data_IF_504421737220
#
_entry.id   IF_504421737220
#
_cell.length_a   1.000
_cell.length_b   1.000
_cell.length_c   1.000
_cell.angle_alpha   90.00
_cell.angle_beta   90.00
_cell.angle_gamma   90.00
#
_symmetry.space_group_name_H-M   'P 1'
#
loop_
_entity.id
_entity.type
_entity.pdbx_description
1 polymer ?
#
# COMPACT_ATOMS: atom_id res chain seq x y z
N UNK A 1 -18.56 13.78 -21.38
CA UNK A 1 -17.48 14.56 -21.02
C UNK A 1 -17.81 14.87 -19.42
N UNK A 2 -17.48 14.25 -18.41
CA UNK A 2 -17.45 15.00 -17.02
C UNK A 2 -16.24 15.05 -16.68
N UNK A 3 -16.49 16.67 -16.04
CA UNK A 3 -15.84 17.68 -15.81
C UNK A 3 -15.05 17.20 -14.25
N UNK A 4 -13.64 16.99 -14.13
CA UNK A 4 -13.15 16.71 -13.37
C UNK A 4 -13.55 17.45 -11.75
N UNK A 5 -14.32 17.17 -11.22
CA UNK A 5 -14.74 18.29 -10.13
C UNK A 5 -13.11 18.03 -8.78
N UNK A 6 -13.17 19.49 -9.32
CA UNK A 6 -11.51 19.68 -7.86
C UNK A 6 -12.46 19.53 -6.93
N UNK A 7 -10.87 18.37 -6.61
CA UNK A 7 -10.72 17.75 -5.14
C UNK A 7 -11.02 18.59 -3.93
N UNK A 8 -12.13 18.48 -3.00
CA UNK A 8 -12.40 19.36 -1.54
C UNK A 8 -11.03 19.90 -1.25
N UNK A 9 -11.29 21.29 -0.58
CA UNK A 9 -9.96 21.76 -0.11
C UNK A 9 -9.84 20.89 1.07
N UNK A 10 -8.26 20.61 1.58
CA UNK A 10 -8.19 19.77 2.59
C UNK A 10 -8.70 20.54 4.27
N UNK A 11 -9.00 19.85 5.12
CA UNK A 11 -8.50 20.79 6.33
C UNK A 11 -7.63 21.19 6.87
N UNK A 12 -7.45 22.53 7.50
CA UNK A 12 -6.93 23.36 8.06
C UNK A 12 -5.00 22.81 8.55
N UNK A 13 -5.72 21.90 9.25
CA UNK A 13 -4.27 21.08 10.15
C UNK A 13 -4.43 20.01 9.03
N UNK A 14 -4.69 19.80 7.91
CA UNK A 14 -3.86 18.75 6.70
C UNK A 14 -3.28 19.76 6.06
N UNK A 15 -4.08 20.87 5.42
CA UNK A 15 -3.09 22.02 4.73
C UNK A 15 -1.89 22.21 5.27
N UNK A 16 -1.55 22.57 6.43
CA UNK A 16 -0.65 23.10 7.61
C UNK A 16 0.18 21.85 7.18
N UNK A 17 0.05 20.49 7.72
CA UNK A 17 0.96 19.60 7.78
C UNK A 17 1.54 19.38 6.26
N UNK A 18 0.66 19.19 5.49
CA UNK A 18 1.21 19.20 4.24
C UNK A 18 1.88 20.28 3.53
N UNK A 19 1.67 21.76 3.76
CA UNK A 19 2.68 22.91 3.85
C UNK A 19 4.38 22.64 4.38
N UNK A 20 4.44 21.91 5.31
CA UNK A 20 5.43 21.95 6.45
C UNK A 20 6.46 20.86 6.04
N UNK A 21 5.83 20.07 5.35
CA UNK A 21 6.35 18.78 4.65
C UNK A 21 6.41 18.94 3.03
N UNK A 22 6.14 20.01 2.23
CA UNK A 22 6.02 20.40 0.99
C UNK A 22 5.60 18.92 0.35
N UNK A 23 4.09 18.66 0.54
CA UNK A 23 3.83 18.09 -0.29
C UNK A 23 2.95 18.04 -1.89
N UNK A 24 2.74 19.55 -1.85
CA UNK A 24 2.76 20.04 -3.15
C UNK A 24 0.71 20.21 -3.14
N UNK A 25 0.45 19.96 -3.80
CA UNK A 25 -1.02 19.78 -4.66
C UNK A 25 -1.94 18.25 -3.52
N UNK A 26 -3.13 18.94 -3.33
CA UNK A 26 -4.06 17.25 -2.63
C UNK A 26 -4.68 16.97 -4.29
N UNK A 27 -4.28 15.81 -4.41
CA UNK A 27 -4.77 14.84 -5.84
C UNK A 27 -6.10 13.82 -5.42
N UNK A 28 -6.23 13.20 -4.23
CA UNK A 28 -6.90 12.70 -3.84
C UNK A 28 -7.14 12.39 -2.30
N UNK A 29 -8.30 12.49 -1.51
CA UNK A 29 -8.74 12.10 -0.76
C UNK A 29 -10.06 11.09 -0.44
N UNK A 30 -9.54 9.86 0.38
CA UNK A 30 -10.33 8.41 0.94
C UNK A 30 -10.95 8.41 2.01
N UNK A 31 -11.93 8.54 2.05
CA UNK A 31 -12.86 7.82 3.70
C UNK A 31 -12.74 6.34 3.90
N UNK A 32 -13.15 6.23 4.79
CA UNK A 32 -13.51 4.40 5.37
C UNK A 32 -14.47 4.62 4.78
N UNK A 33 -14.39 2.85 4.30
CA UNK A 33 -15.62 2.20 3.39
C UNK A 33 -16.63 2.05 4.77
N UNK A 34 -17.92 2.38 4.60
CA UNK A 34 -18.72 2.49 4.76
C UNK A 34 -19.83 1.00 4.74
N UNK A 35 -20.33 0.64 5.83
CA UNK A 35 -21.58 -0.66 5.42
C UNK A 35 -22.67 -0.17 4.65
N UNK A 36 -22.89 -0.82 3.76
CA UNK A 36 -23.96 -0.26 2.77
C UNK A 36 -25.03 -0.42 3.71
N UNK A 37 -26.71 0.15 3.49
CA UNK A 37 -27.60 0.24 4.16
C UNK A 37 -28.39 -0.96 4.15
N UNK A 38 -28.29 -2.16 3.60
CA UNK A 38 -28.82 -3.83 4.51
C UNK A 38 -27.57 -3.76 5.25
N UNK A 39 -26.81 -3.86 5.31
CA UNK A 39 -25.82 -4.61 6.14
C UNK A 39 -25.66 -4.14 7.69
N UNK A 40 -25.90 -2.52 7.15
CA UNK A 40 -25.91 -1.64 8.69
C UNK A 40 -27.45 -2.24 9.20
N UNK A 41 -28.24 -2.12 8.71
CA UNK A 41 -29.82 -2.85 9.31
C UNK A 41 -29.68 -3.99 9.86
N UNK A 42 -28.78 -5.07 9.09
CA UNK A 42 -28.50 -6.04 9.73
C UNK A 42 -28.21 -6.53 11.02
N UNK A 43 -26.98 -5.55 10.68
CA UNK A 43 -25.42 -5.52 12.22
C UNK A 43 -26.50 -4.55 13.55
N UNK A 44 -27.50 -3.94 12.57
CA UNK A 44 -28.32 -2.59 13.99
C UNK A 44 -29.38 -3.92 14.37
N UNK A 45 -30.31 -4.78 13.67
CA UNK A 45 -30.85 -5.67 14.22
C UNK A 45 -30.53 -6.60 15.06
N UNK A 46 -29.10 -7.40 14.58
CA UNK A 46 -28.41 -8.21 15.74
C UNK A 46 -28.14 -7.78 16.97
N UNK A 47 -26.98 -6.48 16.92
CA UNK A 47 -27.21 -5.78 18.49
C UNK A 47 -28.33 -5.16 18.84
N UNK A 48 -29.82 -5.13 18.40
CA UNK A 48 -30.77 -4.78 19.30
C UNK A 48 -31.50 -6.34 20.05
N UNK A 49 -31.32 -7.15 19.40
CA UNK A 49 -32.19 -8.74 19.60
C UNK A 49 -30.70 -9.29 20.46
N UNK A 50 -29.64 -8.79 20.49
CA UNK A 50 -28.25 -9.56 21.85
C UNK A 50 -28.48 -9.01 22.50
N UNK A 51 -28.93 -7.68 22.51
CA UNK A 51 -28.85 -6.56 23.59
C UNK A 51 -30.58 -6.77 24.64
N UNK A 52 -31.15 -6.91 24.17
CA UNK A 52 -32.95 -7.40 24.62
C UNK A 52 -32.68 -8.88 25.32
N UNK A 53 -32.32 -9.59 24.71
CA UNK A 53 -32.29 -11.25 25.06
C UNK A 53 -31.37 -11.73 26.42
N UNK A 54 -29.86 -10.96 25.91
CA UNK A 54 -28.66 -11.37 26.24
C UNK A 54 -27.76 -9.79 26.45
N UNK A 55 -27.68 -9.64 27.83
CA UNK A 55 -26.82 -8.21 27.96
C UNK A 55 -25.49 -8.58 27.35
N UNK A 56 -24.98 -9.47 28.03
CA UNK A 56 -23.08 -9.53 28.19
C UNK A 56 -23.08 -9.57 26.31
N UNK A 57 -23.27 -10.60 25.61
CA UNK A 57 -23.23 -10.62 24.68
C UNK A 57 -23.72 -9.68 23.51
N UNK A 58 -24.62 -9.09 23.94
CA UNK A 58 -25.13 -7.30 23.25
C UNK A 58 -23.48 -6.75 23.46
N UNK A 59 -23.45 -6.66 24.86
CA UNK A 59 -22.13 -5.48 25.16
C UNK A 59 -20.62 -5.99 24.13
N UNK A 60 -20.92 -7.28 24.24
CA UNK A 60 -19.43 -7.70 23.35
C UNK A 60 -19.81 -7.76 21.44
N UNK A 61 -20.63 -7.66 21.37
CA UNK A 61 -21.05 -7.47 19.73
C UNK A 61 -21.22 -6.07 19.58
N UNK A 62 -21.80 -5.04 20.64
CA UNK A 62 -21.20 -3.65 20.25
C UNK A 62 -20.20 -3.48 20.28
N UNK A 63 -19.32 -4.13 21.18
CA UNK A 63 -17.50 -3.35 21.05
C UNK A 63 -17.40 -3.89 19.76
N UNK A 64 -17.34 -4.82 18.78
CA UNK A 64 -17.03 -5.27 18.16
C UNK A 64 -17.37 -4.46 16.93
N UNK A 65 -18.50 -3.84 16.95
CA UNK A 65 -19.25 -3.27 16.43
C UNK A 65 -18.69 -1.63 15.70
N UNK A 66 -18.20 -1.44 16.72
CA UNK A 66 -17.02 -0.57 16.99
C UNK A 66 -15.78 -0.15 15.88
N UNK A 67 -15.48 -1.54 15.47
CA UNK A 67 -14.76 -1.57 14.60
C UNK A 67 -15.32 -0.81 13.19
N UNK A 68 -16.01 -0.89 12.91
CA UNK A 68 -16.75 -0.01 11.66
C UNK A 68 -17.33 1.26 11.67
N UNK A 69 -16.85 1.97 10.44
CA UNK A 69 -17.06 3.57 10.89
C UNK A 69 -18.82 3.95 10.70
N UNK A 70 -19.47 3.55 10.75
CA UNK A 70 -21.01 3.17 10.60
C UNK A 70 -21.35 3.60 12.53
N UNK A 71 -20.68 2.55 13.31
CA UNK A 71 -20.57 2.66 14.36
C UNK A 71 -19.49 3.08 15.70
N UNK A 72 -18.82 3.95 14.91
CA UNK A 72 -17.85 4.91 15.42
C UNK A 72 -17.10 5.67 14.71
N UNK A 73 -16.82 6.77 15.39
CA UNK A 73 -17.09 8.48 15.45
C UNK A 73 -15.46 8.13 14.76
N UNK A 74 -14.98 7.69 15.60
CA UNK A 74 -13.39 7.74 15.45
C UNK A 74 -12.87 6.81 14.31
N UNK A 75 -13.43 5.82 13.65
CA UNK A 75 -13.70 5.08 12.70
C UNK A 75 -13.76 5.77 11.73
N UNK A 76 -14.80 6.50 11.78
CA UNK A 76 -15.00 7.57 10.69
C UNK A 76 -14.13 8.79 10.46
N UNK A 77 -13.69 9.23 11.34
CA UNK A 77 -12.82 9.89 10.91
C UNK A 77 -11.42 9.78 10.46
N UNK A 78 -10.94 8.72 10.37
CA UNK A 78 -9.59 8.54 9.49
C UNK A 78 -9.96 9.01 8.14
N UNK A 79 -8.88 9.44 7.32
CA UNK A 79 -8.66 9.88 6.13
C UNK A 79 -7.55 8.92 5.54
N UNK A 80 -7.02 9.13 4.49
CA UNK A 80 -6.09 9.19 3.61
C UNK A 80 -6.68 10.24 2.61
N UNK A 81 -4.43 11.00 2.84
CA UNK A 81 -4.67 11.93 2.03
C UNK A 81 -3.50 11.82 0.84
N UNK A 82 -4.05 11.78 -0.56
CA UNK A 82 -2.75 11.81 -1.43
C UNK A 82 -2.43 12.94 -1.88
N UNK A 83 -1.44 13.62 -2.02
CA UNK A 83 -0.43 14.95 -2.57
C UNK A 83 0.35 14.82 -3.73
N UNK A 84 0.52 15.63 -4.61
CA UNK A 84 1.79 15.43 -5.36
C UNK A 84 2.89 14.63 -5.38
N UNK A 85 3.90 15.24 -4.17
CA UNK A 85 4.78 14.95 -3.48
C UNK A 85 4.68 13.88 -1.63
N UNK A 86 3.60 13.20 -1.86
CA UNK A 86 3.33 12.31 -0.26
C UNK A 86 1.83 11.94 -0.26
N UNK A 87 1.86 11.43 1.19
CA UNK A 87 0.86 11.43 1.42
C UNK A 87 0.86 11.91 2.80
N UNK A 88 -0.69 11.93 3.43
CA UNK A 88 -0.64 11.87 5.00
C UNK A 88 -1.85 10.89 5.09
N UNK A 89 -1.60 10.29 6.31
CA UNK A 89 -2.74 9.61 6.91
C UNK A 89 -3.03 9.97 8.57
N UNK A 90 -4.01 9.97 8.32
CA UNK A 90 -4.97 10.28 9.67
C UNK A 90 -5.80 9.09 10.22
N UNK A 91 -4.54 8.16 11.47
CA UNK A 91 -5.15 7.03 11.93
C UNK A 91 -6.32 7.12 12.43
N UNK A 92 -6.68 7.99 13.57
CA UNK A 92 -7.57 8.41 14.47
C UNK A 92 -7.81 10.01 14.49
N UNK A 93 -9.61 10.16 15.28
CA UNK A 93 -9.50 11.39 16.13
C UNK A 93 -8.74 11.39 16.96
N UNK A 94 -7.98 12.42 17.37
CA UNK A 94 -7.01 12.89 18.32
C UNK A 94 -5.63 11.82 18.24
N UNK A 95 -5.40 11.44 17.21
CA UNK A 95 -4.19 10.86 16.85
C UNK A 95 -3.53 11.28 16.21
N UNK A 96 -2.19 11.78 16.15
CA UNK A 96 -1.39 12.14 15.20
C UNK A 96 -1.44 11.71 13.57
N UNK A 97 -1.93 12.75 13.08
CA UNK A 97 -1.32 12.99 11.16
C UNK A 97 -0.05 12.07 11.32
N UNK A 98 0.17 11.36 10.42
CA UNK A 98 1.69 11.38 9.83
C UNK A 98 1.95 11.71 8.49
N UNK A 99 3.20 12.28 8.14
CA UNK A 99 3.00 12.62 6.18
C UNK A 99 4.25 11.71 5.96
N UNK A 100 4.02 11.39 4.89
CA UNK A 100 5.30 10.92 4.05
C UNK A 100 5.09 11.48 3.04
N UNK A 101 6.78 11.91 2.32
CA UNK A 101 7.20 12.10 0.96
C UNK A 101 7.65 11.04 0.07
N UNK A 102 7.13 11.07 -1.22
CA UNK A 102 7.14 9.79 -2.30
C UNK A 102 8.72 9.20 -2.50
N UNK A 103 9.74 10.62 -2.26
CA UNK A 103 11.02 9.99 -2.42
C UNK A 103 12.16 9.87 -1.39
N UNK A 104 11.24 9.39 -0.51
CA UNK A 104 11.92 8.90 0.78
C UNK A 104 11.46 7.42 1.50
N UNK A 105 9.89 7.44 0.68
CA UNK A 105 9.23 6.35 1.56
C UNK A 105 9.13 4.71 0.64
N UNK A 106 9.27 3.40 1.49
CA UNK A 106 9.61 2.91 1.25
C UNK A 106 8.22 1.85 2.16
N UNK A 107 7.44 1.62 0.54
CA UNK A 107 6.33 1.15 0.49
C UNK A 107 6.32 -0.41 0.02
N UNK A 108 5.64 -1.30 0.47
CA UNK A 108 5.51 -3.03 0.80
C UNK A 108 3.81 -3.14 0.59
N UNK A 109 3.54 -3.48 -0.15
CA UNK A 109 2.33 -4.05 -0.39
C UNK A 109 2.50 -6.11 0.01
N UNK A 110 1.05 -6.14 0.69
CA UNK A 110 0.79 -7.48 0.63
C UNK A 110 -1.16 -7.18 -0.21
N UNK A 111 -1.25 -7.55 -1.64
CA UNK A 111 -2.50 -7.99 -1.82
C UNK A 111 -2.68 -9.67 -2.37
N UNK A 112 -4.04 -10.38 -1.44
CA UNK A 112 -4.58 -11.19 -1.01
C UNK A 112 -5.50 -11.39 -1.20
N UNK A 113 -5.99 -12.58 -2.15
CA UNK A 113 -7.56 -13.03 -2.76
C UNK A 113 -7.18 -14.25 -1.79
N UNK A 114 -8.32 -14.78 -1.11
CA UNK A 114 -8.57 -16.40 -0.76
C UNK A 114 -9.89 -16.65 -1.51
N UNK A 115 -10.17 -18.32 -1.85
CA UNK A 115 -11.17 -18.78 -2.24
C UNK A 115 -11.44 -19.61 -1.36
N UNK A 116 -12.64 -19.78 -0.80
CA UNK A 116 -13.51 -20.55 -0.53
C UNK A 116 -14.27 -21.38 -1.20
N UNK A 117 -14.43 -22.95 -0.94
CA UNK A 117 -14.94 -23.70 -2.12
C UNK A 117 -14.98 -23.30 -3.01
N UNK A 118 -14.25 -22.82 -3.62
CA UNK A 118 -14.01 -22.28 -5.18
C UNK A 118 -14.49 -20.82 -5.33
N UNK A 119 -15.29 -20.27 -4.35
CA UNK A 119 -15.38 -18.92 -4.79
C UNK A 119 -14.57 -17.76 -4.40
N UNK A 120 -14.28 -16.76 -5.46
CA UNK A 120 -13.23 -15.95 -4.40
C UNK A 120 -13.46 -15.14 -3.47
N UNK A 121 -13.07 -14.76 -2.48
CA UNK A 121 -13.10 -14.01 -1.28
C UNK A 121 -12.81 -12.14 -1.61
N UNK A 122 -13.34 -11.41 -0.84
CA UNK A 122 -12.84 -9.90 -1.68
C UNK A 122 -11.56 -9.98 -1.42
N UNK A 123 -10.74 -9.24 -2.54
CA UNK A 123 -9.34 -8.73 -1.91
C UNK A 123 -8.98 -8.10 -0.74
N UNK A 124 -7.60 -8.62 -0.63
CA UNK A 124 -7.66 -7.79 0.90
C UNK A 124 -6.29 -6.99 0.39
N UNK A 125 -6.09 -5.77 0.86
CA UNK A 125 -5.07 -5.39 0.31
C UNK A 125 -4.74 -4.59 1.88
N UNK A 126 -3.03 -4.59 1.54
CA UNK A 126 -2.30 -4.15 3.07
C UNK A 126 -1.32 -3.32 2.45
N UNK A 127 -1.15 -2.19 2.58
CA UNK A 127 0.39 -1.59 2.00
C UNK A 127 0.91 -1.03 3.61
N UNK A 128 1.95 -1.71 3.74
CA UNK A 128 2.90 -0.19 5.00
C UNK A 128 4.00 0.59 4.32
N UNK A 129 3.50 1.59 4.45
CA UNK A 129 4.41 2.90 4.55
C UNK A 129 5.39 3.11 5.15
N UNK A 130 6.89 3.75 5.10
CA UNK A 130 7.38 3.55 6.38
C UNK A 130 9.06 4.33 5.25
N UNK A 131 9.13 5.28 6.10
CA UNK A 131 10.68 6.51 6.39
C UNK A 131 11.32 6.41 7.31
N UNK A 132 12.42 6.57 7.09
CA UNK A 132 13.36 6.83 7.66
C UNK A 132 13.65 7.72 8.50
N UNK A 133 13.74 7.25 10.12
CA UNK A 133 13.49 8.52 11.39
C UNK A 133 11.75 9.30 11.55
N UNK A 134 10.62 7.86 10.66
CA UNK A 134 9.23 8.59 11.18
C UNK A 134 8.63 6.91 11.42
N UNK A 135 7.78 7.05 11.87
CA UNK A 135 6.75 5.66 12.23
C UNK A 135 6.87 5.33 11.01
N UNK A 136 5.93 4.02 10.82
CA UNK A 136 5.27 3.62 9.82
C UNK A 136 3.57 3.53 9.79
N UNK A 137 3.03 3.75 8.42
CA UNK A 137 1.22 3.50 8.40
C UNK A 137 1.08 2.04 7.66
N UNK A 138 0.13 1.71 8.20
CA UNK A 138 -0.62 0.81 7.42
C UNK A 138 -2.06 1.32 7.12
N UNK A 139 -1.77 0.96 5.38
CA UNK A 139 -3.33 1.81 4.82
C UNK A 139 -3.65 0.23 4.08
N UNK A 140 -4.66 -0.28 4.57
CA UNK A 140 -5.89 -1.33 3.89
C UNK A 140 -7.00 -1.05 3.18
N UNK A 141 -7.83 -1.95 2.52
CA UNK A 141 -8.83 -1.96 1.85
C UNK A 141 -10.08 -1.58 3.20
N UNK A 142 -10.06 -0.65 4.24
CA UNK A 142 -10.54 0.27 5.04
C UNK A 142 -10.93 1.00 4.94
N UNK A 143 -10.12 1.61 3.54
CA UNK A 143 -10.76 2.91 3.10
C UNK A 143 -10.99 2.67 1.52
N UNK A 144 -11.60 3.29 1.01
CA UNK A 144 -12.85 3.12 -0.20
C UNK A 144 -11.76 3.33 -1.45
N UNK A 145 -12.36 2.18 -2.28
CA UNK A 145 -11.18 2.21 -3.66
C UNK A 145 -9.85 1.97 -3.54
N UNK A 146 -9.21 1.06 -2.71
CA UNK A 146 -8.10 0.37 -2.94
C UNK A 146 -7.25 -0.24 -4.50
N UNK A 147 -8.47 -0.21 -5.31
CA UNK A 147 -7.85 -0.35 -6.73
C UNK A 147 -7.41 1.00 -7.39
N UNK A 148 -7.76 1.84 -6.93
CA UNK A 148 -7.19 3.37 -7.43
C UNK A 148 -6.36 3.87 -6.38
N UNK A 149 -5.66 4.30 -4.90
CA UNK A 149 -5.20 4.97 -4.45
C UNK A 149 -3.77 3.79 -4.31
N UNK A 150 -4.31 2.39 -4.28
CA UNK A 150 -3.03 1.67 -4.26
C UNK A 150 -2.26 1.72 -5.55
N UNK A 151 -2.35 1.23 -6.77
CA UNK A 151 -1.66 1.92 -8.20
C UNK A 151 -0.96 3.44 -8.16
N UNK A 152 -1.80 4.05 -7.50
CA UNK A 152 -1.72 5.64 -7.65
C UNK A 152 0.04 5.66 -6.94
N UNK A 153 -0.23 5.00 -5.59
CA UNK A 153 0.92 5.33 -4.43
C UNK A 153 2.42 4.73 -5.27
N UNK A 154 2.18 3.46 -5.86
CA UNK A 154 2.79 3.03 -6.69
C UNK A 154 3.67 3.99 -7.63
N UNK A 155 3.17 4.27 -8.32
CA UNK A 155 3.38 5.27 -9.46
C UNK A 155 3.99 6.62 -9.03
N UNK A 156 3.47 7.16 -8.15
CA UNK A 156 3.91 8.11 -7.29
C UNK A 156 5.73 8.49 -6.60
N UNK A 157 5.55 6.82 -6.00
CA UNK A 157 7.03 6.35 -5.87
C UNK A 157 8.09 6.17 -6.84
N UNK A 158 7.61 5.79 -8.36
CA UNK A 158 8.23 5.63 -9.42
C UNK A 158 8.75 6.90 -9.99
N UNK A 159 7.78 8.05 -9.91
CA UNK A 159 7.95 9.27 -10.29
C UNK A 159 8.93 9.65 -9.19
N UNK A 160 9.20 9.83 -8.11
CA UNK A 160 9.42 10.70 -7.20
C UNK A 160 11.19 9.76 -7.02
N UNK A 161 11.22 8.61 -7.25
CA UNK A 161 11.97 7.69 -7.20
C UNK A 161 13.01 7.22 -7.89
N UNK A 162 12.47 6.64 -9.45
CA UNK A 162 12.87 6.54 -10.46
C UNK A 162 14.25 6.70 -10.83
N UNK A 163 14.44 8.38 -11.06
CA UNK A 163 15.60 8.65 -11.58
C UNK A 163 16.16 8.18 -10.84
N UNK A 164 16.78 9.10 -9.39
CA UNK A 164 17.71 8.87 -8.67
C UNK A 164 18.44 7.68 -7.95
N UNK A 165 17.18 6.18 -8.55
CA UNK A 165 17.21 5.02 -8.15
C UNK A 165 18.40 4.84 -9.52
N UNK A 166 17.75 5.56 -11.06
CA UNK A 166 18.87 4.61 -12.05
C UNK A 166 20.19 5.22 -11.95
N UNK A 167 20.48 6.80 -11.28
CA UNK A 167 21.31 7.36 -11.70
C UNK A 167 22.31 6.85 -10.04
N UNK A 168 21.52 6.34 -9.40
CA UNK A 168 23.03 5.56 -8.34
C UNK A 168 23.58 4.33 -8.67
N UNK A 169 22.55 3.27 -10.11
CA UNK A 169 23.08 2.12 -10.52
C UNK A 169 24.24 2.37 -11.96
N UNK A 170 23.96 3.67 -12.36
CA UNK A 170 25.04 4.27 -13.41
C UNK A 170 25.94 4.65 -12.67
N UNK A 171 26.43 5.10 -11.72
CA UNK A 171 27.37 5.61 -10.75
C UNK A 171 28.23 4.28 -10.46
N UNK A 172 27.60 3.41 -10.58
CA UNK A 172 28.21 1.66 -9.74
C UNK A 172 27.84 1.51 -7.92
N UNK A 173 26.42 1.91 -8.08
CA UNK A 173 25.93 1.84 -6.68
C UNK A 173 25.04 0.73 -6.84
N UNK A 174 24.25 0.19 -5.54
CA UNK A 174 23.37 -0.67 -5.81
C UNK A 174 21.98 0.22 -4.81
N UNK A 175 20.92 -0.47 -5.65
CA UNK A 175 19.44 0.35 -4.58
C UNK A 175 19.00 -0.94 -4.29
N UNK A 176 18.74 -0.69 -2.79
CA UNK A 176 18.35 -1.98 -1.90
C UNK A 176 16.96 -1.80 -1.78
N UNK A 177 16.05 -3.30 -1.85
CA UNK A 177 14.34 -3.43 -2.53
C UNK A 177 14.29 -4.43 -0.86
N UNK A 178 14.72 -4.30 -0.06
CA UNK A 178 14.75 -5.13 1.07
C UNK A 178 15.38 -6.83 0.73
N UNK A 179 14.52 -7.87 0.13
CA UNK A 179 15.11 -9.14 0.08
C UNK A 179 15.69 -8.88 -1.84
N UNK A 180 15.47 -7.94 -2.22
CA UNK A 180 16.16 -8.05 -3.70
C UNK A 180 17.19 -6.67 -3.56
N UNK A 181 18.20 -6.70 -4.69
CA UNK A 181 19.31 -5.29 -4.61
C UNK A 181 19.63 -5.52 -6.40
N UNK A 182 19.66 -3.79 -6.65
CA UNK A 182 19.71 -4.20 -8.08
C UNK A 182 20.92 -3.05 -7.78
N UNK A 183 21.95 -3.60 -9.44
CA UNK A 183 23.13 -2.93 -9.61
C UNK A 183 23.07 -2.77 -11.25
N UNK A 184 24.24 -2.19 -11.41
CA UNK A 184 25.18 -2.31 -12.92
C UNK A 184 25.51 -3.88 -13.07
N UNK A 185 25.55 -4.63 -12.40
CA UNK A 185 26.57 -5.23 -12.70
C UNK A 185 25.58 -6.89 -12.48
N UNK A 186 24.01 -6.80 -11.97
CA UNK A 186 22.80 -7.41 -12.09
C UNK A 186 22.09 -7.49 -10.56
N UNK A 187 21.31 -8.77 -10.38
CA UNK A 187 20.52 -8.51 -9.54
C UNK A 187 21.39 -9.32 -8.07
N UNK A 188 21.05 -9.05 -7.24
CA UNK A 188 21.40 -9.98 -6.01
C UNK A 188 19.88 -9.97 -4.99
N UNK A 189 19.72 -10.86 -4.46
CA UNK A 189 18.99 -11.97 -3.74
C UNK A 189 19.53 -12.03 -2.33
N UNK A 190 18.97 -11.68 -1.32
CA UNK A 190 19.22 -12.35 0.24
C UNK A 190 19.50 -13.69 0.08
N UNK A 191 21.13 -14.67 0.61
CA UNK A 191 21.27 -15.63 0.69
C UNK A 191 21.73 -16.34 -0.83
N UNK A 192 21.54 -15.61 -1.56
CA UNK A 192 22.13 -16.32 -2.97
C UNK A 192 22.80 -15.62 -3.66
N UNK A 193 23.02 -14.31 -3.41
CA UNK A 193 24.60 -13.85 -4.24
C UNK A 193 23.84 -12.77 -4.83
N UNK A 194 24.57 -12.89 -6.12
CA UNK A 194 24.15 -12.05 -7.35
C UNK A 194 24.25 -12.92 -8.65
N UNK A 195 23.14 -12.13 -9.40
CA UNK A 195 22.33 -13.02 -11.20
C UNK A 195 23.40 -11.81 -11.75
N UNK A 196 23.94 -11.99 -12.61
CA UNK A 196 24.21 -10.97 -13.91
C UNK A 196 22.55 -11.05 -14.78
N UNK A 197 22.51 -9.84 -15.54
CA UNK A 197 21.53 -9.20 -16.26
C UNK A 197 21.25 -10.11 -17.44
N UNK A 198 22.39 -10.33 -18.06
CA UNK A 198 22.49 -11.66 -19.27
C UNK A 198 22.22 -12.76 -18.72
N UNK A 199 22.06 -13.34 -17.39
CA UNK A 199 21.58 -14.45 -17.16
C UNK A 199 20.13 -14.84 -16.39
N UNK A 200 19.38 -13.27 -16.73
CA UNK A 200 18.35 -13.22 -16.02
C UNK A 200 17.13 -13.50 -17.21
N UNK A 201 16.20 -14.15 -17.26
CA UNK A 201 15.57 -14.87 -18.20
C UNK A 201 14.20 -14.08 -17.98
N UNK A 202 13.61 -13.82 -17.19
CA UNK A 202 12.31 -13.40 -16.92
C UNK A 202 12.45 -13.06 -15.18
N UNK A 203 11.20 -11.90 -14.73
CA UNK A 203 11.10 -11.33 -13.68
C UNK A 203 9.53 -11.81 -13.44
N UNK A 204 8.88 -12.87 -12.81
CA UNK A 204 7.75 -12.69 -12.79
C UNK A 204 6.44 -12.41 -11.55
N UNK A 205 5.47 -11.96 -10.94
CA UNK A 205 4.82 -11.62 -9.78
C UNK A 205 3.83 -13.09 -10.19
N UNK A 206 3.60 -14.19 -9.62
CA UNK A 206 2.73 -14.61 -9.44
C UNK A 206 2.48 -15.06 -7.76
N UNK A 207 1.61 -15.37 -7.57
CA UNK A 207 0.80 -16.15 -6.12
C UNK A 207 1.52 -15.32 -5.11
N UNK A 208 1.76 -14.01 -5.24
CA UNK A 208 2.27 -13.29 -3.98
C UNK A 208 3.60 -13.25 -3.73
N UNK A 209 4.22 -14.05 -4.29
CA UNK A 209 5.82 -13.96 -5.22
C UNK A 209 6.25 -13.53 -6.37
N UNK A 210 7.64 -12.99 -5.84
CA UNK A 210 7.74 -12.41 -7.36
C UNK A 210 9.43 -13.66 -7.49
N UNK A 211 9.56 -14.30 -8.96
CA UNK A 211 9.80 -15.43 -9.14
C UNK A 211 11.23 -14.96 -10.74
N UNK A 212 12.47 -15.05 -10.22
CA UNK A 212 13.49 -14.82 -10.57
C UNK A 212 14.07 -15.72 -11.81
N UNK A 213 13.42 -16.26 -12.72
CA UNK A 213 14.12 -17.18 -13.42
C UNK A 213 15.10 -17.17 -14.16
N UNK A 214 16.30 -17.90 -14.37
CA UNK A 214 18.00 -17.82 -14.56
C UNK A 214 17.27 -18.34 -15.89
N UNK A 215 18.14 -17.91 -16.85
CA UNK A 215 18.18 -18.57 -18.63
C UNK A 215 18.59 -20.14 -18.20
N UNK A 216 18.22 -21.02 -18.79
CA UNK A 216 18.44 -22.53 -19.38
C UNK A 216 18.02 -22.94 -17.79
N UNK A 217 17.53 -22.27 -16.64
CA UNK A 217 16.99 -22.94 -15.91
C UNK A 217 15.59 -23.40 -15.44
N UNK A 218 14.34 -24.61 -15.26
CA UNK A 218 13.52 -25.03 -14.91
C UNK A 218 13.19 -24.37 -13.67
N UNK A 219 13.53 -24.06 -12.84
CA UNK A 219 13.34 -23.82 -11.56
C UNK A 219 13.75 -22.24 -11.12
N UNK A 220 13.14 -21.42 -10.35
CA UNK A 220 13.65 -19.92 -10.33
C UNK A 220 15.12 -19.90 -9.40
N UNK A 221 15.74 -19.01 -10.14
CA UNK A 221 16.89 -18.48 -9.23
C UNK A 221 16.35 -17.95 -7.41
N UNK A 222 15.17 -17.41 -7.50
CA UNK A 222 15.13 -16.70 -6.41
C UNK A 222 13.38 -16.65 -6.48
N UNK A 223 12.89 -16.61 -5.39
CA UNK A 223 11.30 -16.94 -5.23
C UNK A 223 11.67 -15.76 -3.82
N UNK A 224 10.71 -14.58 -3.90
CA UNK A 224 11.06 -13.69 -2.58
C UNK A 224 9.16 -13.77 -2.35
N UNK A 225 8.86 -13.29 -0.83
CA UNK A 225 7.10 -12.92 -1.57
C UNK A 225 7.47 -11.17 -1.43
N UNK A 226 6.42 -10.93 -1.92
CA UNK A 226 5.98 -9.50 -2.48
C UNK A 226 5.64 -8.38 -1.72
N UNK A 227 5.23 -9.04 -0.11
CA UNK A 227 5.75 -8.51 1.29
C UNK A 227 6.97 -8.07 1.63
N UNK A 228 8.09 -8.68 1.10
CA UNK A 228 9.30 -8.74 1.60
C UNK A 228 9.79 -7.90 0.89
N UNK A 229 9.39 -7.33 -0.66
CA UNK A 229 9.98 -6.25 -1.73
C UNK A 229 9.29 -4.60 -0.98
N UNK A 230 10.28 -3.55 -0.96
CA UNK A 230 10.02 -2.26 -1.05
C UNK A 230 10.03 -1.89 -2.24
N UNK A 231 8.99 -0.75 -2.56
CA UNK A 231 8.87 -0.07 -3.88
C UNK A 231 8.89 -1.12 -4.95
N UNK A 232 7.82 -2.50 -5.01
CA UNK A 232 7.45 -3.31 -5.78
C UNK A 232 7.78 -2.54 -7.14
N UNK A 233 7.01 -1.99 -7.78
CA UNK A 233 6.80 -1.09 -9.33
C UNK A 233 7.88 -0.85 -9.26
N UNK A 234 9.14 0.12 -9.00
CA UNK A 234 9.85 0.49 -9.18
C UNK A 234 11.10 -0.24 -9.33
N UNK A 235 11.23 -1.32 -8.29
CA UNK A 235 12.08 -2.67 -8.81
C UNK A 235 11.95 -2.80 -10.26
N UNK A 236 10.70 -3.45 -10.50
CA UNK A 236 10.24 -3.96 -11.69
C UNK A 236 10.61 -3.21 -13.52
N UNK A 237 10.22 -2.20 -13.01
CA UNK A 237 10.62 -0.84 -13.79
C UNK A 237 11.63 -0.62 -14.08
N UNK A 238 13.01 -0.75 -13.15
CA UNK A 238 14.14 -0.30 -13.33
C UNK A 238 14.92 -1.90 -13.84
N UNK A 239 14.77 -3.14 -13.38
CA UNK A 239 15.33 -4.20 -13.80
C UNK A 239 14.15 -4.24 -15.32
N UNK A 240 13.39 -4.13 -15.92
CA UNK A 240 12.57 -4.21 -17.40
C UNK A 240 13.52 -3.37 -17.92
N UNK A 241 14.07 -2.04 -17.37
CA UNK A 241 14.64 -1.22 -18.61
C UNK A 241 16.58 -1.98 -18.23
N UNK A 242 16.90 -2.63 -17.25
CA UNK A 242 18.41 -2.83 -17.41
C UNK A 242 18.52 -4.69 -18.27
N UNK A 243 17.50 -5.45 -18.06
CA UNK A 243 17.28 -6.24 -19.10
C UNK A 243 16.95 -5.98 -20.43
N UNK A 244 16.63 -5.45 -20.84
CA UNK A 244 16.49 -4.99 -22.22
C UNK A 244 18.03 -4.40 -22.66
N UNK A 245 19.05 -3.87 -21.98
CA UNK A 245 20.10 -3.67 -22.67
C UNK A 245 21.20 -4.80 -22.90
#
# INVERSE_FOLDING_TARGET
MTTPTSPPSPPSEVAALAARHQLGLLEGAFAPKRLGIPMFVIYLNVLVTFSAFFLVPGLLYFWWLRRFPNFSRKQAAKRLYLFEHGLIVQPRLGEGMTAFRWDSVKLRQDITQLFVDGAPTPIKYVYSVTATGFGGAEITEFYEKPEIWGPWMQDAVLRAQGQTALDTIQEGGAVDFGALSLSRAGMAATGKGRLPWSEIQEILVRGGNVHVMRSGASAPWSTVPVSGIANLHLLLAIAGNLCRR
#
